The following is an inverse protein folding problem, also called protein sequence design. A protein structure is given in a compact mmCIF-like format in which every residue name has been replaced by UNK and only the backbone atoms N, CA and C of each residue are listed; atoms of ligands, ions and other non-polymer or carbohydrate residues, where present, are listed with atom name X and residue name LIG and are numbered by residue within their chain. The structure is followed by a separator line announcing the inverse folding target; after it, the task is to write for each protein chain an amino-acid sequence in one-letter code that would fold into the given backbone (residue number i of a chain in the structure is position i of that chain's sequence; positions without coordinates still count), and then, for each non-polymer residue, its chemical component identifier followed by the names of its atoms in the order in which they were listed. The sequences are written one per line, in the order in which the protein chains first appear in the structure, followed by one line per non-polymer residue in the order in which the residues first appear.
data_IF_113757154327
#
_entry.id   IF_113757154327
#
_cell.length_a   1.000
_cell.length_b   1.000
_cell.length_c   1.000
_cell.angle_alpha   90.00
_cell.angle_beta   90.00
_cell.angle_gamma   90.00
#
_symmetry.space_group_name_H-M   'P 1'
#
loop_
_entity.id
_entity.type
_entity.pdbx_description
1 polymer ?
#
# COMPACT_ATOMS: atom_id res chain seq x y z
N UNK A 1 14.78 0.26 -19.25
CA UNK A 1 13.56 -0.02 -19.56
C UNK A 1 12.45 0.98 -19.04
N UNK A 2 11.32 1.07 -19.48
CA UNK A 2 10.47 2.34 -19.05
C UNK A 2 10.20 2.09 -17.51
N UNK A 3 10.33 3.55 -17.07
CA UNK A 3 9.55 3.24 -15.33
C UNK A 3 8.83 4.46 -15.60
N UNK A 4 7.51 4.90 -14.78
CA UNK A 4 6.82 5.46 -14.37
C UNK A 4 5.69 5.93 -15.43
N UNK A 5 4.68 5.64 -15.90
CA UNK A 5 4.30 5.31 -17.28
C UNK A 5 3.51 7.18 -17.51
N UNK A 6 2.85 7.51 -16.03
CA UNK A 6 2.30 9.16 -15.91
C UNK A 6 3.65 9.92 -15.30
N UNK A 7 4.07 9.53 -14.73
CA UNK A 7 5.26 10.27 -13.26
C UNK A 7 6.16 9.57 -13.36
N UNK A 8 7.60 9.47 -13.62
CA UNK A 8 8.89 9.56 -12.75
C UNK A 8 9.61 10.43 -11.71
N UNK A 9 9.81 10.06 -10.79
CA UNK A 9 9.67 11.23 -9.72
C UNK A 9 11.35 10.70 -8.78
N UNK A 10 12.76 11.18 -9.17
CA UNK A 10 13.79 10.59 -8.34
C UNK A 10 14.46 11.51 -7.66
N UNK A 11 14.86 10.75 -6.05
CA UNK A 11 15.74 11.88 -5.35
C UNK A 11 16.66 11.20 -4.49
N UNK A 12 18.30 12.14 -4.37
CA UNK A 12 18.83 11.44 -3.21
C UNK A 12 18.63 11.48 -2.02
N UNK A 13 18.35 12.78 -1.54
CA UNK A 13 17.71 12.88 -0.33
C UNK A 13 15.86 13.88 0.33
N UNK A 14 16.20 14.56 -0.86
CA UNK A 14 14.74 15.34 -0.83
C UNK A 14 13.47 14.54 -0.69
N UNK A 15 12.42 14.92 -0.48
CA UNK A 15 10.97 14.79 -0.20
C UNK A 15 10.43 14.82 -1.70
N UNK A 16 9.59 13.56 -2.28
CA UNK A 16 8.93 13.20 -3.13
C UNK A 16 7.49 13.47 -2.42
N UNK A 17 6.68 14.38 -3.36
CA UNK A 17 5.27 14.61 -2.52
C UNK A 17 4.49 13.86 -4.01
N UNK A 18 3.63 13.46 -3.95
CA UNK A 18 2.45 13.71 -4.77
C UNK A 18 0.63 13.54 -4.06
N UNK A 19 0.67 14.40 -4.61
CA UNK A 19 -1.13 14.72 -3.07
C UNK A 19 -2.18 15.11 -4.63
N UNK A 20 -3.14 14.91 -4.71
CA UNK A 20 -4.58 14.90 -5.32
C UNK A 20 -4.44 15.19 -6.89
N UNK A 21 -3.49 14.35 -7.11
CA UNK A 21 -3.41 13.75 -8.50
C UNK A 21 -4.62 12.77 -8.91
N UNK A 22 -4.93 12.74 -10.45
CA UNK A 22 -5.63 11.44 -11.02
C UNK A 22 -4.44 10.98 -12.13
N UNK A 23 -3.88 9.64 -11.86
CA UNK A 23 -3.05 9.23 -12.61
C UNK A 23 -4.50 7.70 -13.39
N UNK A 24 -4.70 7.93 -14.70
CA UNK A 24 -5.46 6.63 -15.61
C UNK A 24 -5.17 6.27 -16.40
N UNK A 25 -5.51 5.52 -16.87
CA UNK A 25 -4.53 5.27 -18.18
C UNK A 25 -2.98 4.68 -18.75
N UNK A 26 -2.67 5.11 -17.53
CA UNK A 26 -0.78 4.70 -18.07
C UNK A 26 -0.17 3.55 -18.09
N UNK A 27 0.70 3.20 -18.83
CA UNK A 27 1.35 2.08 -18.91
C UNK A 27 3.17 2.73 -18.89
N UNK A 28 3.55 1.58 -18.08
CA UNK A 28 5.41 1.81 -18.36
C UNK A 28 5.41 0.26 -18.44
N UNK A 29 6.15 0.05 -19.20
CA UNK A 29 7.44 -1.02 -19.49
C UNK A 29 8.09 -2.14 -18.33
N UNK A 30 7.99 -1.46 -17.35
CA UNK A 30 8.51 -1.89 -16.64
C UNK A 30 8.15 -1.71 -15.25
N UNK A 31 7.58 -0.10 -14.69
CA UNK A 31 7.60 -0.19 -13.19
C UNK A 31 6.45 0.85 -12.85
N UNK A 32 6.01 0.98 -12.20
CA UNK A 32 5.48 2.05 -11.68
C UNK A 32 4.59 2.96 -12.85
N UNK A 33 2.95 1.99 -12.96
CA UNK A 33 1.70 2.38 -14.78
C UNK A 33 1.49 3.36 -14.08
N UNK A 34 0.77 4.15 -13.28
CA UNK A 34 0.55 5.52 -12.99
C UNK A 34 2.19 6.02 -12.86
N UNK A 35 2.63 5.95 -11.76
CA UNK A 35 4.11 7.04 -10.85
C UNK A 35 4.84 5.78 -10.60
N UNK A 36 6.02 6.21 -10.60
CA UNK A 36 7.30 6.07 -10.09
C UNK A 36 8.35 6.61 -9.46
N UNK A 37 8.13 6.27 -7.67
CA UNK A 37 8.99 7.77 -7.17
C UNK A 37 9.89 6.47 -6.35
N UNK A 38 11.32 6.98 -6.27
CA UNK A 38 12.48 6.57 -6.12
C UNK A 38 13.10 8.00 -4.92
N UNK A 39 13.51 6.88 -3.58
CA UNK A 39 14.58 7.82 -3.02
C UNK A 39 15.85 6.80 -2.19
N UNK A 40 16.81 7.65 -2.36
CA UNK A 40 17.95 6.97 -1.81
C UNK A 40 18.44 7.15 -0.69
N UNK A 41 19.29 7.85 0.22
CA UNK A 41 19.46 8.25 1.31
C UNK A 41 18.30 9.24 2.53
N UNK A 42 17.86 8.66 2.96
CA UNK A 42 16.55 8.99 4.17
C UNK A 42 15.81 10.08 3.68
N UNK A 43 15.59 9.71 2.18
CA UNK A 43 14.31 10.63 1.77
C UNK A 43 13.25 10.25 1.92
N UNK A 44 12.14 11.06 1.46
CA UNK A 44 10.77 10.70 1.88
C UNK A 44 9.92 10.96 0.98
N UNK A 45 8.65 9.91 0.48
CA UNK A 45 7.68 9.63 -0.41
C UNK A 45 6.16 9.79 0.25
N UNK A 46 5.89 10.60 0.25
CA UNK A 46 4.26 10.75 0.54
C UNK A 46 3.48 10.80 -0.59
N UNK A 47 2.47 10.17 -0.87
CA UNK A 47 1.31 9.98 -1.23
C UNK A 47 0.29 10.28 -1.08
N UNK A 48 -0.71 11.13 -1.34
CA UNK A 48 -1.48 11.76 -0.24
C UNK A 48 -2.87 12.47 -1.39
N UNK A 49 -4.10 11.61 -1.26
CA UNK A 49 -5.72 12.18 -1.93
C UNK A 49 -5.37 11.87 -3.09
N UNK A 50 -4.69 10.72 -3.60
CA UNK A 50 -4.45 10.45 -5.20
C UNK A 50 -5.29 9.20 -5.55
N UNK A 51 -5.73 9.51 -6.46
CA UNK A 51 -6.69 8.43 -7.37
C UNK A 51 -5.47 7.84 -8.62
N UNK A 52 -5.41 6.48 -8.57
CA UNK A 52 -4.62 5.77 -9.56
C UNK A 52 -5.62 4.77 -10.23
N UNK A 53 -6.06 4.98 -11.40
CA UNK A 53 -6.75 4.46 -12.14
C UNK A 53 -6.54 3.80 -13.49
N UNK A 54 -6.96 1.80 -13.45
CA UNK A 54 -6.46 1.53 -15.30
C UNK A 54 -4.99 1.72 -15.64
N UNK A 55 -4.13 2.02 -14.34
CA UNK A 55 -2.71 1.97 -14.72
C UNK A 55 -2.26 0.68 -15.11
N UNK A 56 -1.12 0.30 -15.84
CA UNK A 56 -0.43 -0.90 -16.14
C UNK A 56 0.80 -0.96 -16.19
N UNK A 57 1.68 -1.94 -15.38
CA UNK A 57 3.17 -2.03 -15.74
C UNK A 57 3.73 -3.36 -16.18
N UNK A 58 4.65 -3.49 -16.61
CA UNK A 58 4.76 -5.13 -17.29
C UNK A 58 5.41 -5.82 -16.25
N UNK A 59 6.09 -5.22 -15.14
CA UNK A 59 7.02 -6.00 -13.61
C UNK A 59 6.19 -5.83 -13.13
N UNK A 60 6.42 -4.21 -11.96
CA UNK A 60 5.72 -4.08 -11.12
C UNK A 60 5.25 -2.56 -10.56
N UNK A 61 3.62 -2.87 -9.86
CA UNK A 61 3.49 -1.44 -9.23
C UNK A 61 2.50 -0.94 -10.36
N UNK A 62 1.36 -1.68 -10.48
CA UNK A 62 0.70 -1.32 -11.82
C UNK A 62 0.11 0.07 -11.66
N UNK A 63 -0.22 0.60 -10.51
CA UNK A 63 -1.10 1.93 -10.03
C UNK A 63 0.52 2.32 -9.90
N UNK A 64 1.38 1.99 -8.65
CA UNK A 64 2.78 2.86 -7.88
C UNK A 64 3.49 2.06 -7.87
N UNK A 65 4.91 2.06 -7.41
CA UNK A 65 5.92 1.62 -7.27
C UNK A 65 6.81 2.84 -6.99
N UNK A 66 6.84 2.48 -5.12
CA UNK A 66 7.64 3.39 -4.14
C UNK A 66 9.03 2.42 -3.69
N UNK A 67 10.28 3.20 -3.89
CA UNK A 67 11.23 2.75 -3.16
C UNK A 67 12.60 3.61 -2.41
N UNK A 68 12.45 3.06 -1.38
CA UNK A 68 13.84 3.96 -0.39
C UNK A 68 14.30 2.84 -0.52
N UNK A 69 16.32 3.42 -1.15
CA UNK A 69 17.25 2.41 -1.25
C UNK A 69 17.42 2.24 0.51
N UNK A 70 17.50 3.73 1.36
CA UNK A 70 17.98 3.28 2.92
C UNK A 70 17.71 4.39 3.26
N UNK A 71 17.08 3.77 4.77
CA UNK A 71 16.53 5.42 6.43
C UNK A 71 15.36 5.74 5.63
N UNK A 72 14.84 5.89 4.19
CA UNK A 72 13.55 6.61 4.00
C UNK A 72 12.52 6.39 4.16
N UNK A 73 11.52 7.09 4.47
CA UNK A 73 9.85 6.76 4.45
C UNK A 73 9.19 6.95 2.99
N UNK A 74 8.15 6.05 3.60
CA UNK A 74 7.01 5.92 2.11
C UNK A 74 5.89 6.31 3.29
N UNK A 75 4.88 7.44 2.73
CA UNK A 75 3.92 7.27 3.35
C UNK A 75 2.63 7.09 1.94
N UNK A 76 1.35 6.52 2.61
CA UNK A 76 0.40 6.57 1.92
C UNK A 76 -0.45 6.73 2.30
N UNK A 77 -1.43 7.85 2.09
CA UNK A 77 -3.24 8.35 2.98
C UNK A 77 -3.59 8.89 1.78
N UNK A 78 -5.00 7.94 2.52
CA UNK A 78 -6.16 8.40 1.10
C UNK A 78 -5.56 8.30 -0.08
N UNK A 79 -4.96 7.36 -0.45
CA UNK A 79 -4.86 7.20 -1.91
C UNK A 79 -6.30 6.47 -2.42
N UNK A 80 -6.72 6.15 -3.79
CA UNK A 80 -7.71 5.62 -4.30
C UNK A 80 -6.96 4.26 -5.55
N UNK A 81 -6.77 3.47 -5.56
CA UNK A 81 -6.33 2.09 -6.21
C UNK A 81 -6.83 1.18 -6.98
N UNK A 82 -7.62 1.61 -7.89
CA UNK A 82 -8.60 0.70 -8.73
C UNK A 82 -8.52 0.50 -10.05
N UNK A 83 -8.26 -0.42 -10.68
CA UNK A 83 -8.34 -1.49 -11.74
C UNK A 83 -6.81 -1.33 -12.28
N UNK A 84 -5.74 -0.82 -11.37
CA UNK A 84 -4.61 -1.02 -11.85
C UNK A 84 -4.59 -2.68 -12.09
N UNK A 85 -3.31 -2.75 -13.04
CA UNK A 85 -2.71 -3.98 -13.49
C UNK A 85 -1.15 -4.23 -13.80
N UNK A 86 -0.93 -5.13 -13.07
CA UNK A 86 0.24 -5.82 -13.73
C UNK A 86 0.04 -6.91 -14.83
N UNK A 87 1.46 -7.09 -15.87
CA UNK A 87 0.91 -7.51 -16.90
C UNK A 87 1.52 -9.37 -16.64
N UNK A 88 0.78 -10.33 -17.21
CA UNK A 88 1.06 -11.60 -16.91
C UNK A 88 2.54 -11.94 -17.27
N UNK A 89 3.47 -11.29 -16.66
CA UNK A 89 5.13 -11.76 -16.65
C UNK A 89 5.67 -12.80 -15.58
N UNK A 90 6.59 -13.14 -15.73
CA UNK A 90 7.45 -13.69 -14.77
C UNK A 90 7.51 -13.25 -13.12
N UNK A 91 7.50 -11.76 -13.29
CA UNK A 91 7.99 -11.16 -11.48
C UNK A 91 6.39 -10.27 -11.37
N UNK A 92 5.90 -10.44 -12.11
CA UNK A 92 4.45 -9.63 -12.22
C UNK A 92 4.12 -9.70 -10.50
N UNK A 93 4.01 -8.34 -9.69
CA UNK A 93 3.68 -8.20 -8.16
C UNK A 93 3.10 -6.44 -8.31
N UNK A 94 1.86 -6.52 -7.27
CA UNK A 94 1.62 -5.11 -6.94
C UNK A 94 0.66 -4.74 -7.97
N UNK A 95 -0.09 -4.75 -8.51
CA UNK A 95 -1.32 -4.22 -9.04
C UNK A 95 -1.63 -2.78 -8.55
N UNK A 96 -2.48 -2.80 -7.00
CA UNK A 96 -2.46 -1.45 -7.30
C UNK A 96 -0.83 -0.92 -6.77
N UNK A 97 -0.33 -0.76 -5.40
CA UNK A 97 1.20 -0.86 -5.41
C UNK A 97 2.35 -1.52 -5.47
N UNK A 98 3.89 -0.88 -5.37
CA UNK A 98 4.63 -1.82 -4.80
C UNK A 98 5.22 -0.64 -3.88
N UNK A 99 5.65 -1.13 -2.60
CA UNK A 99 6.18 0.02 -1.82
C UNK A 99 7.69 -1.04 -0.96
N UNK A 100 8.67 -0.20 -1.61
CA UNK A 100 9.84 -1.04 -1.65
C UNK A 100 10.88 -0.32 -0.32
N UNK A 101 10.87 -0.68 1.15
CA UNK A 101 11.42 -0.19 2.21
C UNK A 101 13.01 -0.68 2.09
N UNK A 102 13.83 0.28 1.78
CA UNK A 102 15.30 -0.39 2.06
C UNK A 102 15.74 -0.18 3.29
N UNK A 103 16.85 -0.28 4.25
CA UNK A 103 17.51 -0.85 5.10
C UNK A 103 17.03 0.15 6.20
N UNK A 104 16.69 0.18 7.15
CA UNK A 104 16.21 1.37 8.58
C UNK A 104 15.16 2.22 7.52
N UNK A 105 14.44 1.96 6.35
CA UNK A 105 13.25 2.56 6.04
C UNK A 105 11.68 2.27 6.43
N UNK A 106 10.84 3.05 6.79
CA UNK A 106 9.68 3.13 7.17
C UNK A 106 8.30 3.31 6.01
N UNK A 107 7.22 2.10 5.95
CA UNK A 107 6.37 2.36 5.60
C UNK A 107 5.16 2.69 6.20
N UNK A 108 4.67 3.72 5.90
CA UNK A 108 3.14 4.11 6.84
C UNK A 108 2.12 4.46 5.61
N UNK A 109 1.22 3.22 5.65
CA UNK A 109 -0.04 3.12 4.75
C UNK A 109 -1.17 3.45 5.26
N UNK A 110 -1.71 4.45 5.65
CA UNK A 110 -3.06 4.58 6.42
C UNK A 110 -4.31 4.97 5.81
N UNK A 111 -5.59 4.58 5.79
CA UNK A 111 -6.86 4.38 5.16
C UNK A 111 -6.46 5.17 4.25
N UNK A 112 -6.06 4.28 3.08
CA UNK A 112 -5.94 3.62 1.33
C UNK A 112 -7.63 3.00 0.89
N UNK A 113 -7.85 3.06 0.35
CA UNK A 113 -8.93 2.40 -0.39
C UNK A 113 -7.82 1.56 -1.82
N UNK A 114 -8.16 0.27 -1.88
CA UNK A 114 -7.23 -0.61 -2.67
C UNK A 114 -7.53 -1.73 -3.27
N UNK A 115 -8.80 -2.01 -4.40
CA UNK A 115 -9.84 -2.39 -4.86
C UNK A 115 -9.62 -2.76 -6.03
N UNK A 116 -9.96 -4.05 -6.61
CA UNK A 116 -9.98 -4.51 -7.90
C UNK A 116 -8.76 -4.75 -8.67
N UNK A 117 -7.68 -4.22 -8.02
CA UNK A 117 -6.33 -4.01 -8.84
C UNK A 117 -5.26 -5.96 -8.98
N UNK A 118 -5.35 -6.19 -10.01
CA UNK A 118 -4.43 -7.51 -10.58
C UNK A 118 -2.94 -7.38 -10.76
N UNK A 119 -2.40 -8.29 -10.00
CA UNK A 119 -1.32 -8.88 -10.66
C UNK A 119 -1.01 -10.40 -11.18
N UNK A 120 -0.71 -10.82 -11.96
CA UNK A 120 -0.68 -12.39 -13.12
C UNK A 120 0.64 -12.20 -12.80
N UNK A 121 1.09 -13.58 -12.72
CA UNK A 121 2.44 -13.97 -13.74
C UNK A 121 3.43 -14.13 -12.47
N UNK A 122 3.42 -14.31 -11.53
CA UNK A 122 4.10 -15.08 -10.38
C UNK A 122 4.56 -16.23 -10.59
N UNK A 123 5.62 -16.89 -11.26
CA UNK A 123 5.82 -18.37 -10.18
C UNK A 123 6.33 -18.40 -8.91
N UNK A 124 5.89 -17.82 -7.82
CA UNK A 124 6.55 -17.81 -6.73
C UNK A 124 5.11 -17.51 -6.07
N UNK A 125 4.20 -17.06 -6.06
CA UNK A 125 2.65 -16.73 -5.24
C UNK A 125 2.72 -15.73 -4.48
N UNK A 126 3.76 -14.46 -5.37
CA UNK A 126 4.49 -13.86 -4.21
C UNK A 126 3.65 -12.34 -4.75
N UNK A 127 2.77 -12.22 -5.26
CA UNK A 127 2.38 -11.42 -6.13
C UNK A 127 1.48 -9.83 -5.62
N UNK A 128 0.58 -10.21 -4.26
CA UNK A 128 0.24 -8.77 -4.06
C UNK A 128 -0.75 -8.23 -4.63
N UNK A 129 -1.87 -8.81 -5.34
CA UNK A 129 -2.85 -8.15 -6.51
C UNK A 129 -3.40 -6.62 -6.28
N UNK A 130 -3.34 -6.32 -4.98
CA UNK A 130 -3.29 -4.99 -4.18
C UNK A 130 -2.29 -4.12 -4.00
N UNK A 131 -1.51 -4.82 -2.45
CA UNK A 131 -0.06 -4.51 -2.67
C UNK A 131 0.82 -5.44 -2.33
N UNK A 132 1.65 -5.37 -2.53
CA UNK A 132 3.11 -5.51 -2.37
C UNK A 132 3.86 -5.31 -1.62
N UNK A 133 4.67 -5.87 -0.27
CA UNK A 133 5.48 -4.67 0.86
C UNK A 133 6.74 -5.25 0.22
N UNK A 134 7.84 -4.90 0.50
CA UNK A 134 9.04 -5.16 0.92
C UNK A 134 9.65 -4.61 1.92
N UNK A 135 10.25 -4.97 2.37
CA UNK A 135 10.79 -4.72 3.64
C UNK A 135 12.78 -5.55 3.89
N UNK A 136 13.55 -4.54 3.52
CA UNK A 136 15.03 -4.71 3.98
C UNK A 136 14.98 -4.99 5.66
N UNK A 137 16.02 -6.04 5.64
CA UNK A 137 16.81 -6.49 6.99
C UNK A 137 18.34 -6.46 6.33
N UNK A 138 19.01 -5.38 7.16
CA UNK A 138 20.41 -5.35 7.25
C UNK A 138 20.80 -4.89 8.63
N UNK A 139 21.76 -3.81 8.35
CA UNK A 139 22.33 -2.93 9.85
C UNK A 139 21.43 -1.46 10.45
N UNK A 140 19.94 -2.01 9.85
CA UNK A 140 18.64 -0.64 10.78
C UNK A 140 17.60 -1.69 9.48
N UNK A 141 16.70 -1.92 11.00
CA UNK A 141 15.39 -2.56 10.42
C UNK A 141 14.66 -1.74 9.70
N UNK A 142 13.93 -2.27 8.56
CA UNK A 142 12.88 -1.50 8.19
C UNK A 142 11.98 -1.39 8.95
N UNK A 143 10.88 -1.05 8.72
CA UNK A 143 9.54 -0.89 9.66
C UNK A 143 7.97 -1.22 8.93
N UNK A 144 6.78 -0.98 9.09
CA UNK A 144 5.87 -1.22 7.99
C UNK A 144 4.50 -0.45 9.21
N UNK A 145 3.55 0.52 9.69
CA UNK A 145 2.32 0.83 9.88
C UNK A 145 0.94 0.72 8.95
N UNK A 146 0.10 -0.13 8.68
CA UNK A 146 -0.82 -0.68 7.95
C UNK A 146 -1.92 -0.67 8.81
N UNK A 147 -2.42 0.72 8.52
CA UNK A 147 -3.67 0.98 9.64
C UNK A 147 -4.72 1.34 8.95
N UNK A 148 -6.08 1.35 9.49
CA UNK A 148 -7.63 1.65 8.52
C UNK A 148 -7.34 1.78 6.98
N UNK A 149 -6.44 0.48 6.28
CA UNK A 149 -6.98 0.19 5.00
C UNK A 149 -7.90 -0.70 4.47
N UNK A 150 -8.58 -0.59 3.63
CA UNK A 150 -9.43 -1.15 2.44
C UNK A 150 -8.73 -1.66 1.69
N UNK A 151 -8.35 -3.48 1.43
CA UNK A 151 -7.12 -3.97 0.28
C UNK A 151 -8.31 -5.54 0.02
N UNK A 152 -8.99 -4.64 -0.84
CA UNK A 152 -10.16 -5.87 -0.79
C UNK A 152 -10.44 -6.34 -2.35
N UNK A 153 -10.76 -7.73 -2.46
CA UNK A 153 -11.03 -7.80 -3.93
C UNK A 153 -10.32 -7.75 -5.29
N UNK A 154 -9.00 -7.72 -4.89
CA UNK A 154 -7.53 -7.77 -5.63
C UNK A 154 -7.56 -9.03 -6.26
N UNK A 155 -6.52 -9.41 -7.20
CA UNK A 155 -6.46 -10.55 -7.78
C UNK A 155 -4.93 -10.30 -8.06
N UNK A 156 -4.57 -12.04 -7.58
CA UNK A 156 -2.97 -12.42 -8.03
C UNK A 156 -2.93 -13.66 -7.67
N UNK A 157 -2.09 -13.97 -8.46
CA UNK A 157 -1.13 -15.69 -8.09
C UNK A 157 -0.54 -15.96 -7.28
N UNK A 158 -1.32 -15.83 -5.95
CA UNK A 158 -0.69 -15.73 -4.46
C UNK A 158 -1.38 -14.66 -3.34
N UNK A 159 -0.86 -14.46 -2.82
CA UNK A 159 -1.84 -13.48 -1.67
C UNK A 159 -2.72 -12.25 -2.28
N UNK A 160 -4.02 -12.21 -2.65
CA UNK A 160 -4.50 -11.16 -3.67
C UNK A 160 -4.57 -9.64 -3.13
N UNK A 161 -4.74 -9.41 -1.68
CA UNK A 161 -4.49 -7.89 -1.26
C UNK A 161 -3.78 -7.83 -0.58
N UNK A 162 -2.80 -8.33 -0.02
CA UNK A 162 -1.63 -7.89 0.62
C UNK A 162 -0.76 -8.57 1.02
N UNK A 163 0.24 -8.64 0.39
CA UNK A 163 1.53 -9.45 0.16
C UNK A 163 2.88 -9.03 0.96
N UNK A 164 3.77 -9.26 1.72
CA UNK A 164 4.59 -8.44 2.86
C UNK A 164 5.66 -9.55 2.95
N UNK A 165 6.90 -9.44 2.65
CA UNK A 165 8.24 -9.68 2.35
C UNK A 165 9.11 -9.07 3.77
N UNK A 166 9.19 -9.48 4.65
CA UNK A 166 9.36 -9.38 6.08
C UNK A 166 11.27 -9.07 6.57
N UNK A 167 11.53 -9.19 5.37
CA UNK A 167 13.25 -10.20 5.60
C UNK A 167 13.78 -10.60 4.00
N UNK A 168 13.81 -9.23 3.43
CA UNK A 168 14.55 -9.40 2.15
C UNK A 168 16.17 -8.95 2.65
N UNK A 169 16.84 -9.74 2.43
CA UNK A 169 18.22 -10.40 2.34
C UNK A 169 19.15 -9.87 1.23
N UNK A 170 19.99 -8.61 1.52
CA UNK A 170 21.00 -9.03 0.06
C UNK A 170 21.97 -10.09 0.27
N UNK A 171 22.71 -10.71 -0.97
CA UNK A 171 23.37 -11.69 -1.06
C UNK A 171 24.36 -12.14 0.97
N UNK A 172 24.11 -12.88 1.49
CA UNK A 172 24.89 -12.78 2.74
C UNK A 172 24.19 -13.87 4.30
N UNK A 173 23.17 -14.06 3.72
CA UNK A 173 22.56 -14.74 4.99
C UNK A 173 21.27 -14.32 5.64
N UNK A 174 20.40 -14.78 6.43
CA UNK A 174 19.49 -14.07 7.17
C UNK A 174 20.15 -13.34 8.18
N UNK A 175 20.04 -11.94 8.18
CA UNK A 175 20.26 -11.09 9.82
C UNK A 175 19.02 -12.01 10.60
N UNK A 176 19.56 -11.98 12.25
CA UNK A 176 18.91 -12.20 13.03
C UNK A 176 18.27 -11.40 13.83
N UNK A 177 17.73 -10.52 13.29
CA UNK A 177 16.49 -9.88 13.72
C UNK A 177 15.27 -9.37 12.19
N UNK A 178 14.19 -9.31 12.06
CA UNK A 178 13.11 -9.17 10.87
C UNK A 178 12.65 -7.78 11.24
N UNK A 179 12.03 -6.93 10.17
CA UNK A 179 11.24 -6.01 10.40
C UNK A 179 10.38 -6.33 11.00
N UNK A 180 9.74 -5.10 11.61
CA UNK A 180 8.44 -5.10 12.76
C UNK A 180 7.31 -4.38 11.12
N UNK A 181 6.18 -5.34 11.67
CA UNK A 181 4.78 -4.59 10.53
C UNK A 181 4.19 -4.94 11.93
N UNK A 182 3.24 -3.90 11.67
CA UNK A 182 1.92 -3.23 12.64
C UNK A 182 0.65 -3.25 11.48
N UNK A 183 -0.03 -4.35 11.41
CA UNK A 183 -1.33 -4.13 10.98
C UNK A 183 -2.49 -4.77 11.67
N UNK A 184 -3.05 -2.94 11.91
CA UNK A 184 -4.01 -3.15 12.59
C UNK A 184 -5.53 -2.45 11.68
N UNK A 185 -6.85 -2.81 12.38
CA UNK A 185 -7.78 -2.06 11.89
C UNK A 185 -8.12 -1.85 10.13
N UNK A 186 -7.37 -2.93 9.48
CA UNK A 186 -7.74 -3.18 8.07
C UNK A 186 -8.69 -3.73 7.68
N UNK A 187 -9.04 -3.79 6.39
CA UNK A 187 -10.11 -5.11 6.02
C UNK A 187 -9.57 -5.34 4.48
N UNK A 188 -9.49 -7.14 4.41
CA UNK A 188 -8.61 -7.77 3.29
C UNK A 188 -8.88 -8.76 3.86
N UNK A 189 -9.29 -9.29 2.80
CA UNK A 189 -9.58 -10.93 2.08
C UNK A 189 -8.60 -11.93 2.18
N UNK A 190 -7.40 -11.57 1.93
CA UNK A 190 -6.14 -12.80 1.92
C UNK A 190 -4.70 -11.57 1.59
N UNK A 191 -4.19 -12.22 3.02
CA UNK A 191 -2.56 -11.55 3.79
C UNK A 191 -2.11 -12.87 3.76
N UNK A 192 -0.82 -12.79 3.23
CA UNK A 192 0.49 -13.20 3.57
C UNK A 192 1.54 -12.44 3.95
N UNK A 193 2.42 -13.24 4.97
CA UNK A 193 3.73 -12.44 5.33
C UNK A 193 4.55 -13.82 5.14
N UNK A 194 5.78 -13.57 5.02
CA UNK A 194 6.66 -14.68 4.54
C UNK A 194 7.72 -14.92 5.95
N UNK A 195 7.48 -14.37 6.84
CA UNK A 195 8.31 -14.87 8.35
C UNK A 195 7.63 -14.38 9.48
N UNK A 196 7.08 -13.53 9.67
CA UNK A 196 5.93 -13.21 10.43
C UNK A 196 6.46 -13.15 11.96
N UNK A 197 7.95 -13.16 12.51
CA UNK A 197 7.51 -13.33 13.85
C UNK A 197 7.96 -11.90 14.21
N UNK A 198 7.98 -11.28 13.39
CA UNK A 198 8.23 -9.83 14.37
C UNK A 198 6.77 -8.86 13.83
N UNK A 199 5.50 -9.83 13.00
CA UNK A 199 3.81 -9.32 13.35
C UNK A 199 3.18 -8.94 14.82
N UNK A 200 2.68 -7.71 14.58
CA UNK A 200 1.60 -7.06 15.67
C UNK A 200 0.23 -6.99 14.65
N UNK A 201 -0.47 -7.29 15.28
CA UNK A 201 -1.91 -7.30 14.47
C UNK A 201 -2.96 -7.23 15.27
N UNK A 202 -4.08 -6.80 15.11
CA UNK A 202 -5.39 -6.83 15.67
C UNK A 202 -6.64 -6.04 15.02
N UNK A 203 -7.84 -6.07 15.49
CA UNK A 203 -8.83 -5.44 14.84
C UNK A 203 -9.12 -5.42 13.22
N UNK A 204 -8.31 -6.58 12.25
CA UNK A 204 -8.40 -6.56 10.97
C UNK A 204 -9.74 -6.74 11.06
N UNK A 205 -10.56 -6.67 9.70
CA UNK A 205 -11.63 -7.19 9.41
C UNK A 205 -11.76 -8.00 7.95
N UNK A 206 -12.03 -9.14 7.60
CA UNK A 206 -12.69 -10.25 6.18
C UNK A 206 -13.87 -9.82 6.09
N UNK A 207 -14.30 -9.15 5.64
CA UNK A 207 -16.30 -8.89 5.06
C UNK A 207 -15.94 -8.27 4.04
N UNK A 208 -17.05 -7.91 3.14
CA UNK A 208 -17.32 -7.16 2.24
C UNK A 208 -17.80 -5.64 2.66
N UNK A 209 -16.52 -4.27 1.77
CA UNK A 209 -16.64 -3.62 2.55
C UNK A 209 -18.05 -2.32 2.46
N UNK A 210 -18.70 -3.05 1.35
CA UNK A 210 -19.56 -2.29 0.92
C UNK A 210 -19.47 -1.10 0.29
N UNK A 211 -18.40 -0.94 -0.60
CA UNK A 211 -18.31 0.04 -1.55
C UNK A 211 -19.52 0.82 -2.34
N UNK A 212 -19.97 2.04 -2.69
CA UNK A 212 -20.13 2.31 -3.92
C UNK A 212 -19.32 2.35 -4.93
N UNK A 213 -19.79 2.80 -6.10
CA UNK A 213 -19.24 2.88 -7.31
C UNK A 213 -18.19 3.99 -6.88
N UNK A 214 -18.51 5.09 -6.39
CA UNK A 214 -17.46 6.62 -5.93
C UNK A 214 -16.64 5.51 -4.66
N UNK A 215 -16.43 4.75 -3.88
CA UNK A 215 -15.68 4.36 -2.96
C UNK A 215 -16.26 4.39 -2.03
N UNK A 216 -17.17 5.21 -1.50
CA UNK A 216 -17.77 5.64 -0.76
C UNK A 216 -18.70 4.09 0.24
N UNK A 217 -18.51 3.96 1.86
CA UNK A 217 -19.26 3.32 2.32
C UNK A 217 -20.59 3.19 2.75
N UNK A 218 -20.87 2.20 1.79
CA UNK A 218 -22.76 2.35 2.21
C UNK A 218 -22.83 1.77 3.31
N UNK A 219 -24.49 1.95 4.23
CA UNK A 219 -24.92 1.85 5.23
C UNK A 219 -24.99 0.21 5.28
N UNK A 220 -24.62 -0.14 6.58
CA UNK A 220 -24.02 -1.78 7.61
C UNK A 220 -22.77 -1.76 6.75
N UNK A 221 -21.61 -0.71 6.20
CA UNK A 221 -20.27 -1.70 6.27
C UNK A 221 -19.91 -2.05 7.22
N UNK A 222 -19.17 -2.87 7.51
CA UNK A 222 -18.11 -3.11 8.48
C UNK A 222 -17.35 -2.36 8.99
N UNK A 223 -16.69 -1.62 7.77
CA UNK A 223 -15.86 -0.30 8.24
C UNK A 223 -16.28 0.70 8.71
N UNK A 224 -17.41 0.94 9.14
CA UNK A 224 -17.80 2.25 9.60
C UNK A 224 -17.68 2.38 11.20
N UNK A 225 -16.72 3.28 11.64
CA UNK A 225 -16.43 3.60 12.75
C UNK A 225 -15.40 2.22 13.61
N UNK A 226 -14.88 1.36 12.90
CA UNK A 226 -14.25 0.48 12.96
C UNK A 226 -12.75 0.58 12.95
N UNK A 227 -12.01 1.67 12.88
CA UNK A 227 -10.67 2.00 12.51
C UNK A 227 -10.14 2.60 13.96
N UNK A 228 -8.89 3.17 13.65
CA UNK A 228 -8.37 3.59 15.16
C UNK A 228 -7.97 4.43 15.17
N UNK A 229 -8.37 5.93 15.86
CA UNK A 229 -7.83 6.91 15.94
C UNK A 229 -6.47 7.57 16.24
N UNK A 230 -5.67 6.14 16.59
CA UNK A 230 -4.51 6.66 16.87
C UNK A 230 -3.41 5.75 15.89
N UNK A 231 -3.94 5.66 15.02
CA UNK A 231 -3.60 5.55 12.94
C UNK A 231 -2.06 6.26 13.19
N UNK A 232 -0.89 5.59 13.10
CA UNK A 232 0.17 6.39 12.33
C UNK A 232 0.04 7.41 10.87
N UNK A 233 -0.15 8.34 11.00
CA UNK A 233 -0.50 9.26 9.39
C UNK A 233 -1.43 9.58 9.39
N UNK A 234 -2.79 9.39 10.55
CA UNK A 234 -4.68 9.62 10.43
C UNK A 234 -4.21 11.38 9.88
N UNK A 235 -5.07 11.39 8.69
CA UNK A 235 -5.08 12.47 8.24
C UNK A 235 -6.51 13.42 8.88
N UNK A 236 -6.01 14.21 9.22
CA UNK A 236 -7.36 15.60 9.50
C UNK A 236 -9.28 15.24 9.03
N UNK A 237 -8.79 14.78 7.85
CA UNK A 237 -9.89 14.94 6.82
C UNK A 237 -9.82 13.79 5.29
N UNK A 238 -11.16 13.31 4.89
CA UNK A 238 -10.85 12.34 4.44
C UNK A 238 -10.97 12.66 2.38
N UNK A 239 -10.61 11.94 1.67
CA UNK A 239 -10.35 11.77 0.39
C UNK A 239 -11.30 12.74 0.05
N UNK A 240 -12.68 13.80 0.10
CA UNK A 240 -13.60 14.79 -0.17
C UNK A 240 -13.06 15.86 0.38
N UNK A 241 -12.37 15.58 1.57
CA UNK A 241 -12.36 17.20 2.57
C UNK A 241 -12.70 16.89 3.98
N UNK A 242 -13.93 16.28 4.43
CA UNK A 242 -14.71 15.90 5.58
C UNK A 242 -13.89 15.55 6.88
N UNK A 243 -14.32 15.78 8.01
CA UNK A 243 -13.63 15.16 9.10
C UNK A 243 -13.33 14.01 9.01
N UNK A 244 -12.31 13.79 9.50
CA UNK A 244 -12.07 12.01 9.07
C UNK A 244 -12.47 11.11 10.24
N UNK A 245 -12.64 12.06 11.61
CA UNK A 245 -13.13 11.07 12.73
C UNK A 245 -14.13 12.04 13.10
N UNK A 246 -15.21 11.28 12.98
CA UNK A 246 -16.90 11.26 13.10
C UNK A 246 -17.71 10.00 13.53
N UNK A 247 -18.86 10.54 14.34
CA UNK A 247 -19.85 9.23 14.73
C UNK A 247 -19.99 8.86 13.73
N UNK A 248 -20.23 7.61 12.90
CA UNK A 248 -20.65 7.34 11.51
C UNK A 248 -21.74 6.97 11.74
N UNK A 249 -22.19 5.54 12.98
CA UNK A 249 -23.36 5.09 13.54
C UNK A 249 -24.23 5.79 13.97
N UNK A 250 -23.64 6.76 14.81
CA UNK A 250 -24.85 8.04 15.71
C UNK A 250 -24.61 6.73 17.21
N UNK A 251 -23.81 6.42 17.40
CA UNK A 251 -23.67 5.69 18.91
C UNK A 251 -22.92 6.85 19.66
N UNK A 252 -22.47 7.80 19.29
CA UNK A 252 -21.83 8.70 20.29
C UNK A 252 -20.49 8.69 20.66
N UNK A 253 -19.94 7.59 20.04
CA UNK A 253 -18.57 7.83 20.20
C UNK A 253 -17.97 7.96 18.28
N UNK A 254 -16.89 8.84 18.88
CA UNK A 254 -16.39 9.43 16.96
C UNK A 254 -15.19 8.20 17.02
N UNK A 255 -15.38 7.12 15.72
CA UNK A 255 -14.36 6.54 15.67
C UNK A 255 -14.05 6.96 14.03
N UNK A 256 -12.47 6.39 13.57
CA UNK A 256 -12.15 6.79 11.76
C UNK A 256 -12.79 5.50 11.16
N UNK A 257 -13.48 5.82 10.12
CA UNK A 257 -13.64 4.24 9.11
C UNK A 257 -12.22 4.06 8.27
N UNK A 258 -12.61 2.92 8.23
CA UNK A 258 -11.55 2.00 7.39
C UNK A 258 -12.11 2.31 6.08
N UNK A 259 -10.65 2.94 5.54
CA UNK A 259 -10.99 3.30 3.89
C UNK A 259 -10.08 4.84 3.60
#
# INVERSE_FOLDING_TARGET
MGKGGGLLAESTVGTITLASNVFDGNSAEAFGGGAYAETEVGGQTILRKNTFINNTAHSSGGGARLRSVSGGTMTLTNNVFYSNSVMPTWQGEGGGATVTCGTGGTAILTNNTVVGNSASGGLSGSAGGGIRLLLFTATGEAKAFIYNNIIWGNIADGAADLWVQDGAVGPGGPPPIKPAVYLFNNDYSDFHIIWGDNLSEGNNIDADPLLSSSFHLQLGSPCIDTGTNGAPGIPLTDFENEPRIIDGDFDGSAVVDIG
#
